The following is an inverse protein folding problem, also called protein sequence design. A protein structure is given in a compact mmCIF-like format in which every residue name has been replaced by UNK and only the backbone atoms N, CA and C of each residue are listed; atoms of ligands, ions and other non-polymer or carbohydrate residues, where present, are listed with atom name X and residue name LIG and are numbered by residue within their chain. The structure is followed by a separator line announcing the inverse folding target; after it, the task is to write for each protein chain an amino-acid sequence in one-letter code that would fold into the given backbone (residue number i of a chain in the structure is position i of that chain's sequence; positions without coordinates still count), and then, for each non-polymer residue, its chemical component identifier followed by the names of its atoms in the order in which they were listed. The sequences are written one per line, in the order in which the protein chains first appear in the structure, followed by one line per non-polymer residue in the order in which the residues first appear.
data_IF_179434904069
#
_entry.id   IF_179434904069
#
_cell.length_a   1.000
_cell.length_b   1.000
_cell.length_c   1.000
_cell.angle_alpha   90.00
_cell.angle_beta   90.00
_cell.angle_gamma   90.00
#
_symmetry.space_group_name_H-M   'P 1'
#
loop_
_entity.id
_entity.type
_entity.pdbx_description
1 polymer ?
#
# COMPACT_ATOMS: atom_id res chain seq x y z
N UNK A 1 -4.33 -10.01 2.51
CA UNK A 1 -4.66 -10.00 3.54
C UNK A 1 -4.49 -12.06 4.64
N UNK A 2 -5.03 -12.94 3.91
CA UNK A 2 -5.07 -14.60 4.32
C UNK A 2 -3.80 -15.35 4.38
N UNK A 3 -2.56 -14.71 4.17
CA UNK A 3 -1.38 -15.58 3.93
C UNK A 3 0.06 -15.44 4.77
N UNK A 4 -0.27 -14.39 5.84
CA UNK A 4 0.65 -14.33 6.81
C UNK A 4 -0.36 -13.28 7.78
N UNK A 5 -0.71 -13.89 9.05
CA UNK A 5 -1.67 -12.98 10.12
C UNK A 5 -0.80 -11.67 10.48
N UNK A 6 -1.93 -10.84 10.27
CA UNK A 6 -1.11 -9.19 11.07
C UNK A 6 -0.71 -9.54 12.39
N UNK A 7 0.64 -8.82 12.91
CA UNK A 7 0.77 -9.38 14.20
C UNK A 7 -0.15 -8.45 15.32
N UNK A 8 -0.46 -7.70 14.88
CA UNK A 8 -1.27 -6.63 15.68
C UNK A 8 -2.48 -6.30 15.03
N UNK A 9 -3.70 -5.78 15.88
CA UNK A 9 -4.89 -4.97 15.43
C UNK A 9 -4.53 -4.05 14.44
N UNK A 10 -3.52 -3.27 15.65
CA UNK A 10 -2.51 -1.88 14.44
C UNK A 10 -1.92 -1.91 13.42
N UNK A 11 -1.35 -3.07 13.16
CA UNK A 11 -0.46 -3.12 12.06
C UNK A 11 -1.41 -3.46 10.51
N UNK A 12 -2.55 -4.39 11.01
CA UNK A 12 -3.84 -4.44 10.19
C UNK A 12 -4.65 -3.18 9.48
N UNK A 13 -4.53 -2.86 10.43
CA UNK A 13 -5.44 -1.43 10.42
C UNK A 13 -4.58 -0.24 9.54
N UNK A 14 -3.01 -0.25 9.54
CA UNK A 14 -1.86 0.90 8.94
C UNK A 14 -2.34 0.17 7.64
N UNK A 15 -2.12 -1.53 7.44
CA UNK A 15 -2.01 -1.87 5.98
C UNK A 15 -3.20 -2.13 5.30
N UNK A 16 -4.21 -1.67 6.03
CA UNK A 16 -5.85 -1.43 5.28
C UNK A 16 -5.90 0.29 4.26
N UNK A 17 -5.37 0.82 5.80
CA UNK A 17 -5.26 2.44 5.66
C UNK A 17 -4.75 2.44 4.11
N UNK A 18 -3.23 2.56 4.36
CA UNK A 18 -2.27 2.53 3.25
C UNK A 18 -2.80 1.69 2.00
N UNK A 19 -3.00 0.58 2.28
CA UNK A 19 -4.24 0.45 0.58
C UNK A 19 -5.30 1.29 0.31
N UNK A 20 -5.91 1.35 1.27
CA UNK A 20 -7.12 2.62 0.66
C UNK A 20 -6.29 3.96 -0.09
N UNK A 21 -5.48 4.69 0.84
CA UNK A 21 -4.96 5.73 0.07
C UNK A 21 -4.44 5.88 -0.97
N UNK A 22 -3.49 4.44 -1.29
CA UNK A 22 -2.80 4.07 -2.25
C UNK A 22 -3.52 3.74 -2.92
N UNK A 23 -4.82 3.05 -3.50
CA UNK A 23 -5.70 2.63 -4.18
C UNK A 23 -6.18 4.15 -4.70
N UNK A 24 -6.73 4.78 -3.71
CA UNK A 24 -7.04 6.37 -4.19
C UNK A 24 -6.96 7.23 -5.00
N UNK A 25 -5.25 7.49 -4.35
CA UNK A 25 -4.08 8.52 -5.26
C UNK A 25 -4.18 7.70 -6.80
N UNK A 26 -3.54 6.49 -6.33
CA UNK A 26 -2.45 5.71 -7.37
C UNK A 26 -3.80 5.52 -8.52
N UNK A 27 -4.75 4.62 -8.06
CA UNK A 27 -6.01 4.34 -9.01
C UNK A 27 -6.39 5.92 -9.83
N UNK A 28 -6.27 7.11 -9.02
CA UNK A 28 -6.88 8.67 -9.77
C UNK A 28 -5.84 8.93 -10.49
N UNK A 29 -4.37 8.63 -10.26
CA UNK A 29 -3.14 8.88 -10.90
C UNK A 29 -3.47 8.31 -12.52
N UNK A 30 -3.78 6.49 -12.15
CA UNK A 30 -3.65 5.66 -12.99
C UNK A 30 -5.03 6.21 -14.28
N UNK A 31 -6.07 6.09 -13.77
CA UNK A 31 -7.08 6.59 -14.74
C UNK A 31 -6.83 7.85 -15.41
N UNK A 32 -5.96 8.88 -14.57
CA UNK A 32 -6.02 10.53 -15.55
C UNK A 32 -4.83 9.90 -16.62
N UNK A 33 -3.66 9.25 -16.50
CA UNK A 33 -3.01 8.99 -16.85
C UNK A 33 -3.46 8.47 -18.62
N UNK A 34 -3.87 7.50 -18.54
CA UNK A 34 -4.71 6.50 -19.45
C UNK A 34 -6.09 6.89 -19.96
N UNK A 35 -6.24 8.00 -19.67
CA UNK A 35 -7.95 8.57 -20.02
C UNK A 35 -9.09 7.53 -20.00
N UNK A 36 -9.31 6.85 -18.70
CA UNK A 36 -9.58 5.72 -18.45
C UNK A 36 -11.21 6.68 -18.02
N UNK A 37 -11.83 7.86 -18.30
CA UNK A 37 -12.33 8.65 -17.75
C UNK A 37 -14.22 8.28 -18.05
N UNK A 38 -13.74 7.81 -19.92
CA UNK A 38 -15.03 7.48 -20.57
C UNK A 38 -15.82 5.57 -20.15
N UNK A 39 -14.72 5.63 -18.97
CA UNK A 39 -15.47 4.04 -18.98
C UNK A 39 -16.84 3.72 -17.72
N UNK A 40 -16.51 5.14 -16.81
CA UNK A 40 -17.74 5.21 -15.90
C UNK A 40 -19.31 5.06 -16.24
N UNK A 41 -19.34 4.98 -17.72
CA UNK A 41 -20.30 5.35 -18.46
C UNK A 41 -21.26 3.94 -18.19
N UNK A 42 -20.54 2.50 -18.13
CA UNK A 42 -21.08 1.78 -18.39
C UNK A 42 -20.61 0.43 -17.31
N UNK A 43 -21.64 -0.22 -17.19
CA UNK A 43 -20.98 -1.22 -15.98
C UNK A 43 -19.95 -1.60 -15.74
N UNK A 44 -19.88 -2.02 -17.37
CA UNK A 44 -18.07 -3.33 -17.35
C UNK A 44 -16.91 -2.32 -16.78
N UNK A 45 -16.79 -1.24 -17.38
CA UNK A 45 -16.00 0.39 -16.91
C UNK A 45 -16.05 0.40 -15.48
N UNK A 46 -17.56 0.83 -15.05
CA UNK A 46 -17.04 0.85 -13.50
C UNK A 46 -16.54 -0.11 -12.77
N UNK A 47 -16.53 -1.28 -12.89
CA UNK A 47 -16.26 -3.37 -12.48
C UNK A 47 -14.80 -2.55 -12.11
N UNK A 48 -14.57 -2.13 -14.46
CA UNK A 48 -13.08 -2.48 -14.36
C UNK A 48 -12.24 -1.10 -13.82
N UNK A 49 -12.28 -0.22 -13.46
CA UNK A 49 -11.95 0.72 -12.73
C UNK A 49 -11.87 1.18 -11.71
N UNK A 50 -12.69 0.24 -10.29
CA UNK A 50 -12.60 -0.19 -9.33
C UNK A 50 -11.80 -1.26 -8.93
N UNK A 51 -11.38 -2.71 -10.15
CA UNK A 51 -10.70 -2.97 -10.27
C UNK A 51 -8.84 -2.48 -10.53
N UNK A 52 -9.15 -1.50 -10.69
CA UNK A 52 -7.89 -0.67 -10.87
C UNK A 52 -7.20 0.12 -9.88
N UNK A 53 -8.11 0.50 -9.24
CA UNK A 53 -7.98 1.36 -7.94
C UNK A 53 -7.44 0.59 -7.15
N UNK A 54 -8.73 -1.16 -6.77
CA UNK A 54 -8.15 -2.06 -5.88
C UNK A 54 -7.02 -2.11 -6.33
N UNK A 55 -5.97 -2.76 -7.28
CA UNK A 55 -4.94 -3.45 -7.84
C UNK A 55 -3.59 -2.15 -7.37
N UNK A 56 -4.22 -0.51 -7.56
CA UNK A 56 -3.20 0.09 -7.23
C UNK A 56 -3.21 0.05 -5.75
N UNK A 57 -3.74 0.20 -4.80
CA UNK A 57 -3.94 -0.20 -3.29
C UNK A 57 -2.86 -1.28 -2.84
N UNK A 58 -2.79 -2.42 -3.93
CA UNK A 58 -1.60 -3.36 -3.19
C UNK A 58 -0.22 -3.52 -3.01
N UNK A 59 0.06 -2.65 -3.73
CA UNK A 59 1.83 -2.20 -3.82
C UNK A 59 1.85 -1.10 -2.58
N UNK A 60 0.87 -0.25 -1.89
CA UNK A 60 1.15 0.20 -0.78
C UNK A 60 0.93 -0.88 0.39
N UNK A 61 0.15 -1.27 0.22
CA UNK A 61 -0.16 -2.55 1.43
C UNK A 61 1.43 -3.44 1.10
N UNK A 62 1.78 -3.75 0.20
CA UNK A 62 3.53 -4.52 -0.10
C UNK A 62 4.45 -3.61 0.60
N UNK A 63 4.63 -2.28 0.54
CA UNK A 63 5.32 -1.94 0.98
C UNK A 63 5.33 -1.70 2.67
N UNK A 64 4.46 -1.25 2.82
CA UNK A 64 3.80 -0.53 4.50
C UNK A 64 4.42 -2.20 5.30
N UNK A 65 4.04 -3.33 4.63
CA UNK A 65 4.27 -4.96 5.10
C UNK A 65 5.85 -4.81 4.88
N UNK A 66 6.26 -4.82 4.36
CA UNK A 66 7.54 -4.46 3.98
C UNK A 66 8.67 -4.04 5.28
N UNK A 67 7.74 -2.75 5.37
CA UNK A 67 8.74 -1.75 7.06
C UNK A 67 7.98 -2.16 7.90
N UNK A 68 7.52 -2.83 8.33
CA UNK A 68 6.94 -3.28 9.57
C UNK A 68 7.44 -4.95 9.69
N UNK A 69 7.80 -5.46 8.58
CA UNK A 69 8.52 -6.76 8.80
C UNK A 69 10.58 -6.31 9.04
N UNK A 70 11.11 -5.35 8.37
CA UNK A 70 12.17 -4.68 8.77
C UNK A 70 12.44 -4.00 9.54
N UNK A 71 11.65 -3.02 10.57
CA UNK A 71 11.51 -2.98 11.52
C UNK A 71 11.91 -3.63 12.82
N UNK A 72 10.79 -4.89 12.56
CA UNK A 72 10.95 -5.95 13.78
C UNK A 72 11.78 -6.85 13.17
N UNK A 73 12.79 -6.76 12.02
CA UNK A 73 13.87 -7.85 12.27
C UNK A 73 14.98 -7.10 12.96
N UNK A 74 15.09 -5.61 12.89
CA UNK A 74 16.26 -4.57 13.95
C UNK A 74 15.38 -4.55 15.11
N UNK A 75 14.91 -4.69 15.77
CA UNK A 75 13.93 -4.56 17.10
C UNK A 75 14.84 -4.34 18.52
N UNK A 76 15.75 -5.97 18.08
CA UNK A 76 16.82 -5.63 19.03
C UNK A 76 18.31 -4.91 19.32
N UNK A 77 18.62 -4.34 18.15
CA UNK A 77 19.17 -2.86 17.54
C UNK A 77 18.49 -1.70 18.28
N UNK A 78 18.62 -1.39 19.16
CA UNK A 78 18.55 0.37 19.28
C UNK A 78 17.19 1.15 17.75
N UNK A 79 16.35 2.13 18.04
CA UNK A 79 15.47 2.30 16.89
C UNK A 79 16.92 3.54 16.68
N UNK A 80 17.50 3.68 17.55
CA UNK A 80 19.00 4.78 16.92
C UNK A 80 19.70 4.44 16.64
N UNK A 81 20.30 3.32 16.06
CA UNK A 81 20.86 2.68 14.79
C UNK A 81 20.37 2.37 13.42
N UNK A 82 19.05 1.69 13.63
CA UNK A 82 18.08 1.87 12.96
C UNK A 82 17.90 3.12 11.90
N UNK A 83 17.86 4.20 12.80
CA UNK A 83 17.95 5.13 12.11
C UNK A 83 19.35 5.89 11.45
N UNK A 84 20.64 5.36 12.09
CA UNK A 84 21.36 5.57 11.72
C UNK A 84 21.63 4.57 10.27
N UNK A 85 21.41 3.54 10.19
CA UNK A 85 21.25 2.85 8.92
C UNK A 85 20.29 3.38 7.70
N UNK A 86 19.37 3.97 8.18
CA UNK A 86 18.31 4.33 7.12
C UNK A 86 19.05 5.55 6.26
N UNK A 87 19.68 6.35 7.30
CA UNK A 87 20.21 7.82 6.87
C UNK A 87 21.86 7.18 6.52
N UNK A 88 22.56 6.44 6.41
CA UNK A 88 23.29 5.74 5.82
C UNK A 88 23.13 5.61 3.70
N UNK A 89 22.29 4.72 3.84
CA UNK A 89 21.31 4.27 2.54
C UNK A 89 20.82 5.44 1.92
N UNK A 90 20.23 6.31 2.63
CA UNK A 90 19.73 7.63 1.65
C UNK A 90 20.77 8.49 1.62
#
# INVERSE_FOLDING_TARGET
MLMTPPRSMHEWAVGLISTVVTGIGGGAIAVQHFRLQEWVDSATGLVALGGLIFGCGLPGWAIVRCVFNFIERNRDTGIDEVAKEVKEVL
#
